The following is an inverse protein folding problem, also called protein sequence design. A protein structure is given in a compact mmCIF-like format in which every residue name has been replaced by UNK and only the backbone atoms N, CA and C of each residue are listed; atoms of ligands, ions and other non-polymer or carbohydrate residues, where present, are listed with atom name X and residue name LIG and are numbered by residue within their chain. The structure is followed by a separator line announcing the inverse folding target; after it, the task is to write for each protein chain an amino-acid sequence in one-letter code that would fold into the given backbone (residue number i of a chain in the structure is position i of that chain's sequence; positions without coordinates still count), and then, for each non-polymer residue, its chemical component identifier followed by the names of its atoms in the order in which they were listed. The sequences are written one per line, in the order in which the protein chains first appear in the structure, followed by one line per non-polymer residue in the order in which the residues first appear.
data_IF_203338499372
#
_entry.id   IF_203338499372
#
_cell.length_a   1.000
_cell.length_b   1.000
_cell.length_c   1.000
_cell.angle_alpha   90.00
_cell.angle_beta   90.00
_cell.angle_gamma   90.00
#
_symmetry.space_group_name_H-M   'P 1'
#
loop_
_entity.id
_entity.type
_entity.pdbx_description
1 polymer ?
#
# COMPACT_ATOMS: atom_id res chain seq x y z
N UNK A 1 4.69 -2.10 -20.71
CA UNK A 1 4.38 -1.38 -21.88
C UNK A 1 3.66 -2.39 -22.53
N UNK A 2 2.15 -1.66 -22.68
CA UNK A 2 1.24 -2.23 -23.91
C UNK A 2 1.69 -2.73 -25.49
N UNK A 3 2.84 -2.70 -25.75
CA UNK A 3 3.47 -2.44 -27.23
C UNK A 3 3.98 -1.03 -27.93
N UNK A 4 4.42 -1.13 -28.76
CA UNK A 4 5.50 0.29 -28.89
C UNK A 4 4.04 1.32 -30.00
N UNK A 5 2.81 1.03 -29.93
CA UNK A 5 1.99 1.84 -30.06
C UNK A 5 1.06 2.18 -29.25
N UNK A 6 1.46 2.66 -28.06
CA UNK A 6 1.13 2.70 -26.91
C UNK A 6 0.91 4.24 -26.25
N UNK A 7 -0.03 4.81 -26.21
CA UNK A 7 0.02 6.15 -25.08
C UNK A 7 -0.72 6.15 -23.66
N UNK A 8 0.44 6.48 -22.86
CA UNK A 8 -0.35 7.23 -21.78
C UNK A 8 -0.15 8.10 -20.72
N UNK A 9 -1.49 8.45 -20.67
CA UNK A 9 -1.30 10.02 -20.05
C UNK A 9 -1.50 9.61 -18.41
N UNK A 10 -0.92 10.28 -17.39
CA UNK A 10 -1.36 9.98 -16.14
C UNK A 10 -1.71 11.02 -15.84
N UNK A 11 -2.57 11.13 -15.05
CA UNK A 11 -3.54 12.27 -14.34
C UNK A 11 -3.99 11.72 -12.59
N UNK A 12 -2.77 12.75 -11.57
CA UNK A 12 -2.68 12.87 -10.47
C UNK A 12 -3.84 13.59 -10.22
N UNK A 13 -4.22 12.95 -8.88
CA UNK A 13 -5.92 13.68 -8.16
C UNK A 13 -5.46 13.50 -6.51
N UNK A 14 -4.54 13.20 -6.01
CA UNK A 14 -3.79 13.77 -4.77
C UNK A 14 -5.20 13.30 -3.73
N UNK A 15 -5.97 12.10 -3.49
CA UNK A 15 -7.10 12.04 -3.14
C UNK A 15 -7.96 13.08 -3.06
N UNK A 16 -8.19 14.08 -4.02
CA UNK A 16 -9.01 14.88 -4.05
C UNK A 16 -10.21 14.50 -4.87
N UNK A 17 -11.61 14.66 -4.30
CA UNK A 17 -12.70 13.58 -5.20
C UNK A 17 -13.04 15.05 -6.32
N UNK A 18 -12.68 16.39 -6.12
CA UNK A 18 -13.40 17.13 -6.95
C UNK A 18 -12.54 17.15 -7.87
N UNK A 19 -11.02 17.34 -7.95
CA UNK A 19 -9.95 17.20 -8.86
C UNK A 19 -10.59 16.09 -9.46
N UNK A 20 -10.46 14.81 -8.93
CA UNK A 20 -10.93 13.83 -9.66
C UNK A 20 -12.24 13.45 -10.70
N UNK A 21 -13.05 14.29 -10.47
CA UNK A 21 -14.40 14.52 -10.91
C UNK A 21 -13.97 15.28 -12.28
N UNK A 22 -13.37 16.09 -12.07
CA UNK A 22 -12.86 17.11 -13.01
C UNK A 22 -12.11 16.57 -14.49
N UNK A 23 -10.88 15.65 -13.53
CA UNK A 23 -9.80 15.01 -14.84
C UNK A 23 -11.13 14.38 -15.33
N UNK A 24 -11.53 13.04 -15.01
CA UNK A 24 -12.42 12.42 -15.76
C UNK A 24 -13.29 13.04 -16.84
N UNK A 25 -14.18 13.91 -15.94
CA UNK A 25 -15.01 14.33 -17.06
C UNK A 25 -14.21 15.78 -18.58
N UNK A 26 -13.36 15.99 -18.04
CA UNK A 26 -12.43 16.94 -19.03
C UNK A 26 -11.82 15.12 -20.12
N UNK A 27 -12.10 14.42 -19.93
CA UNK A 27 -11.16 13.40 -20.66
C UNK A 27 -12.02 11.99 -20.67
N UNK A 28 -13.20 12.39 -20.62
CA UNK A 28 -14.68 11.28 -20.73
C UNK A 28 -14.26 10.50 -22.02
N UNK A 29 -13.92 11.10 -23.38
CA UNK A 29 -13.98 10.33 -24.49
C UNK A 29 -12.64 9.99 -24.96
N UNK A 30 -11.72 10.57 -24.37
CA UNK A 30 -10.31 10.64 -24.87
C UNK A 30 -9.50 9.49 -24.90
N UNK A 31 -9.83 8.48 -24.29
CA UNK A 31 -8.89 7.34 -24.06
C UNK A 31 -9.70 5.86 -24.66
N UNK A 32 -8.86 4.97 -25.51
CA UNK A 32 -9.06 3.54 -25.32
C UNK A 32 -8.95 2.78 -23.84
N UNK A 33 -8.30 3.08 -22.64
CA UNK A 33 -8.46 2.32 -21.51
C UNK A 33 -8.41 3.58 -20.48
N UNK A 34 -9.19 3.37 -19.16
CA UNK A 34 -9.39 4.21 -18.17
C UNK A 34 -8.53 3.47 -17.30
N UNK A 35 -7.43 3.20 -16.88
CA UNK A 35 -6.75 2.93 -15.41
C UNK A 35 -7.26 3.73 -14.17
N UNK A 36 -7.75 3.37 -12.94
CA UNK A 36 -8.10 4.00 -12.17
C UNK A 36 -7.62 3.40 -10.45
N UNK A 37 -7.26 4.03 -10.01
CA UNK A 37 -6.55 3.65 -8.50
C UNK A 37 -7.36 4.24 -7.42
N UNK A 38 -8.64 3.57 -7.07
CA UNK A 38 -9.87 4.68 -6.73
C UNK A 38 -9.08 5.07 -5.20
N UNK A 39 -8.51 6.00 -4.49
CA UNK A 39 -8.36 6.14 -3.41
C UNK A 39 -8.57 7.37 -3.22
N UNK A 40 -9.57 8.60 -1.97
CA UNK A 40 -9.78 9.12 -1.63
C UNK A 40 -9.55 9.48 -0.29
N UNK A 41 -10.01 10.97 -0.04
CA UNK A 41 -9.77 11.43 1.61
C UNK A 41 -11.24 12.28 1.80
N UNK A 42 -11.20 11.97 2.88
CA UNK A 42 -12.74 12.75 3.56
C UNK A 42 -12.13 13.99 4.34
N UNK A 43 -13.05 15.47 4.48
CA UNK A 43 -12.43 16.23 5.48
C UNK A 43 -12.02 16.12 6.50
N UNK A 44 -12.13 14.83 7.28
CA UNK A 44 -10.80 14.68 8.13
C UNK A 44 -9.76 14.16 8.05
N UNK A 45 -9.47 13.75 6.77
CA UNK A 45 -8.28 13.65 6.08
C UNK A 45 -7.96 12.16 6.44
N UNK A 46 -9.47 11.46 6.66
CA UNK A 46 -9.36 10.19 6.42
C UNK A 46 -9.66 9.54 5.38
N UNK A 47 -8.90 8.20 5.28
CA UNK A 47 -8.84 7.19 3.74
C UNK A 47 -10.46 6.62 3.63
N UNK A 48 -11.04 6.58 3.04
CA UNK A 48 -11.87 6.31 2.11
C UNK A 48 -11.83 5.99 0.76
N UNK A 49 -11.87 4.49 0.34
CA UNK A 49 -11.71 3.99 -0.93
C UNK A 49 -12.41 4.07 -2.19
N UNK A 50 -13.59 5.04 -1.86
CA UNK A 50 -14.58 5.85 -3.38
C UNK A 50 -15.71 6.79 -2.81
N UNK A 51 -16.05 7.96 -3.16
CA UNK A 51 -17.61 8.27 -2.95
C UNK A 51 -18.39 8.22 -3.68
N UNK A 52 -19.56 8.37 -3.59
CA UNK A 52 -20.46 8.24 -4.24
C UNK A 52 -20.55 9.31 -5.47
N UNK A 53 -20.38 10.08 -5.89
CA UNK A 53 -20.39 10.53 -6.85
C UNK A 53 -18.78 10.45 -7.58
N UNK A 54 -17.88 9.72 -6.80
CA UNK A 54 -17.00 9.26 -8.16
C UNK A 54 -17.26 7.86 -8.77
N UNK A 55 -18.18 6.92 -7.63
CA UNK A 55 -18.59 5.47 -8.15
C UNK A 55 -19.79 6.04 -9.42
N UNK A 56 -20.50 6.79 -9.52
CA UNK A 56 -21.52 7.36 -10.41
C UNK A 56 -21.08 7.84 -11.49
N UNK A 57 -19.21 8.39 -11.28
CA UNK A 57 -18.95 8.61 -12.45
C UNK A 57 -17.85 7.61 -13.39
N UNK A 58 -17.34 7.05 -12.12
CA UNK A 58 -16.68 5.70 -12.69
C UNK A 58 -17.48 4.70 -13.54
N UNK A 59 -19.36 4.91 -13.29
CA UNK A 59 -19.77 3.98 -13.70
C UNK A 59 -20.47 4.31 -15.20
N UNK A 60 -20.58 5.99 -15.47
CA UNK A 60 -19.85 5.95 -16.77
C UNK A 60 -19.14 5.72 -17.97
N UNK A 61 -18.14 4.82 -17.67
CA UNK A 61 -17.10 4.54 -18.47
C UNK A 61 -17.85 3.30 -19.12
N UNK A 62 -17.45 3.03 -20.31
CA UNK A 62 -17.84 1.81 -20.74
C UNK A 62 -17.22 0.50 -19.75
N UNK A 63 -17.65 -0.51 -19.73
CA UNK A 63 -16.98 -1.37 -19.08
C UNK A 63 -15.98 -2.28 -19.44
N UNK A 64 -15.69 -2.22 -21.03
CA UNK A 64 -14.51 -3.32 -21.88
C UNK A 64 -13.42 -1.88 -21.68
N UNK A 65 -13.56 -0.77 -21.57
CA UNK A 65 -12.46 0.30 -21.61
C UNK A 65 -12.41 0.56 -19.96
N UNK A 66 -12.96 0.01 -19.03
CA UNK A 66 -12.76 0.18 -17.40
C UNK A 66 -11.65 -0.83 -16.65
N UNK A 67 -10.79 -0.25 -16.49
CA UNK A 67 -9.75 -1.22 -15.95
C UNK A 67 -9.32 -0.40 -13.78
N UNK A 68 -10.10 -1.13 -12.83
CA UNK A 68 -10.06 -0.89 -11.30
C UNK A 68 -8.70 -1.15 -10.88
N UNK A 69 -7.46 -0.51 -10.35
CA UNK A 69 -6.63 -0.83 -10.05
C UNK A 69 -6.67 -0.59 -7.91
N UNK A 70 -6.13 -1.64 -7.45
CA UNK A 70 -5.26 -1.53 -6.08
C UNK A 70 -6.56 -1.63 -5.16
N UNK A 71 -7.67 -1.07 -4.98
CA UNK A 71 -8.41 -0.88 -4.52
C UNK A 71 -10.02 -1.94 -4.78
N UNK A 72 -10.38 -2.63 -4.18
CA UNK A 72 -11.36 -4.17 -4.48
C UNK A 72 -13.05 -3.29 -3.92
N UNK A 73 -13.09 -2.17 -3.26
CA UNK A 73 -14.41 -1.72 -2.62
C UNK A 73 -15.26 -1.11 -3.50
N UNK A 74 -14.87 -0.77 -4.74
CA UNK A 74 -15.89 -0.39 -5.61
C UNK A 74 -16.96 -0.90 -5.80
N UNK A 75 -18.38 -0.40 -5.51
CA UNK A 75 -19.97 -0.93 -6.21
C UNK A 75 -19.57 -0.28 -7.45
N UNK A 76 -18.77 -1.02 -8.33
CA UNK A 76 -19.26 -1.00 -9.86
C UNK A 76 -20.04 -2.50 -9.92
N UNK A 77 -21.11 -2.44 -11.29
CA UNK A 77 -21.45 -3.66 -11.75
C UNK A 77 -20.27 -4.68 -12.44
N UNK A 78 -20.37 -5.22 -12.39
CA UNK A 78 -19.29 -6.47 -13.47
C UNK A 78 -20.26 -6.91 -14.86
N UNK A 79 -19.32 -6.75 -15.99
CA UNK A 79 -17.91 -7.24 -16.09
C UNK A 79 -16.98 -6.19 -16.60
N UNK A 80 -15.49 -5.35 -15.48
CA UNK A 80 -14.87 -5.05 -15.49
C UNK A 80 -13.88 -5.56 -15.43
N UNK A 81 -12.09 -4.84 -15.86
CA UNK A 81 -10.98 -5.68 -15.32
C UNK A 81 -10.53 -4.84 -13.87
N UNK A 82 -10.54 -6.09 -13.20
CA UNK A 82 -10.03 -5.57 -11.94
C UNK A 82 -9.08 -6.30 -11.34
N UNK A 83 -7.89 -5.55 -10.60
CA UNK A 83 -6.62 -5.96 -10.00
C UNK A 83 -6.90 -5.46 -8.81
N UNK A 84 -6.64 -5.95 -7.65
CA UNK A 84 -6.91 -5.59 -6.30
C UNK A 84 -5.74 -5.78 -5.27
N UNK A 85 -5.82 -4.93 -4.60
CA UNK A 85 -5.12 -5.54 -2.69
C UNK A 85 -6.23 -5.70 -2.12
N UNK A 86 -5.48 -6.59 -0.70
CA UNK A 86 -6.67 -7.02 0.16
C UNK A 86 -5.81 -6.60 1.67
N UNK A 87 -5.52 -5.49 1.46
CA UNK A 87 -4.72 -4.66 2.88
C UNK A 87 -4.75 -5.47 4.23
N UNK A 88 -6.16 -5.83 4.25
CA UNK A 88 -6.29 -6.36 6.12
C UNK A 88 -5.20 -8.03 5.88
N UNK A 89 -5.44 -8.76 4.57
CA UNK A 89 -4.86 -10.02 4.32
C UNK A 89 -3.74 -10.06 3.61
N UNK A 90 -3.25 -8.71 2.95
CA UNK A 90 -1.92 -8.79 2.81
C UNK A 90 -0.72 -8.44 4.09
N UNK A 91 -1.43 -7.75 4.90
CA UNK A 91 -0.51 -7.34 5.95
C UNK A 91 -0.45 -8.69 6.48
N UNK A 92 -0.99 -9.10 6.96
CA UNK A 92 -1.12 -10.95 7.80
C UNK A 92 -0.50 -11.73 7.65
N UNK A 93 -0.70 -11.87 5.96
CA UNK A 93 -0.28 -12.57 5.46
C UNK A 93 1.40 -12.72 5.13
N UNK A 94 1.88 -11.48 4.54
CA UNK A 94 3.15 -10.82 4.67
C UNK A 94 4.10 -11.19 6.03
N UNK A 95 3.20 -10.84 7.46
CA UNK A 95 3.64 -11.03 8.64
C UNK A 95 4.21 -12.37 8.95
N UNK A 96 2.99 -12.81 8.39
CA UNK A 96 2.98 -14.99 8.59
C UNK A 96 4.15 -14.96 8.22
N UNK A 97 4.56 -14.68 6.96
CA UNK A 97 5.75 -15.31 6.07
C UNK A 97 7.10 -14.81 7.15
N UNK A 98 7.24 -13.98 7.12
CA UNK A 98 8.08 -13.06 8.43
C UNK A 98 8.38 -13.87 9.97
N UNK A 99 7.25 -14.67 10.19
CA UNK A 99 7.16 -14.87 11.62
C UNK A 99 8.13 -15.58 12.49
N UNK A 100 8.45 -16.72 11.85
CA UNK A 100 10.16 -17.21 12.55
C UNK A 100 11.33 -16.17 13.23
N UNK A 101 11.61 -14.85 12.18
CA UNK A 101 12.37 -13.48 12.33
C UNK A 101 11.55 -13.14 13.63
N UNK A 102 10.50 -12.21 13.19
CA UNK A 102 9.07 -11.46 14.12
C UNK A 102 9.23 -11.91 15.81
N UNK A 103 9.39 -13.57 15.54
CA UNK A 103 9.14 -13.80 17.25
C UNK A 103 10.47 -13.75 17.65
N UNK A 104 11.70 -13.21 17.43
CA UNK A 104 12.76 -12.86 18.16
C UNK A 104 12.61 -11.52 18.84
N UNK A 105 12.13 -10.73 18.64
CA UNK A 105 11.07 -9.23 18.98
C UNK A 105 10.58 -9.73 20.13
N UNK A 106 10.65 -8.63 21.04
CA UNK A 106 10.04 -8.60 22.37
C UNK A 106 8.71 -7.87 22.18
N UNK A 107 8.64 -6.42 21.14
CA UNK A 107 7.61 -6.05 21.03
C UNK A 107 7.72 -5.50 20.05
N UNK A 108 6.26 -5.00 19.23
CA UNK A 108 5.72 -4.67 17.61
C UNK A 108 5.45 -3.59 17.66
N UNK A 109 5.59 -2.58 16.92
CA UNK A 109 5.23 -1.23 16.86
C UNK A 109 4.92 -1.25 14.89
N UNK A 110 3.42 -0.83 15.22
CA UNK A 110 3.61 -0.47 13.71
C UNK A 110 3.30 1.55 13.56
N UNK A 111 3.75 1.90 12.87
CA UNK A 111 4.08 3.32 12.38
C UNK A 111 2.74 3.76 11.50
N UNK A 112 1.62 4.02 12.31
CA UNK A 112 0.45 4.35 11.03
C UNK A 112 0.07 5.76 10.71
N UNK A 113 0.50 6.77 9.87
CA UNK A 113 -0.05 8.03 9.99
C UNK A 113 -1.05 7.99 9.74
N UNK A 114 -1.79 8.75 10.97
CA UNK A 114 -3.12 8.62 11.08
C UNK A 114 -3.93 9.75 10.33
N UNK A 115 -2.88 10.64 10.23
CA UNK A 115 -3.09 12.24 9.63
C UNK A 115 -2.71 12.80 8.63
N UNK A 116 -2.34 11.85 8.19
CA UNK A 116 -1.31 12.03 6.38
C UNK A 116 -2.35 12.37 5.38
N UNK A 117 -1.35 13.14 4.87
CA UNK A 117 -1.93 14.11 3.72
C UNK A 117 -2.39 13.20 2.05
N UNK A 118 -1.64 11.84 2.00
CA UNK A 118 -2.23 10.64 1.75
C UNK A 118 -2.70 9.97 2.77
N UNK A 119 -3.45 9.73 3.19
CA UNK A 119 -4.06 8.56 3.86
C UNK A 119 -4.22 7.33 3.79
N UNK A 120 -3.40 6.48 4.60
CA UNK A 120 -3.62 4.51 4.42
C UNK A 120 -4.35 4.53 4.65
N UNK A 121 -4.94 2.90 4.02
CA UNK A 121 -6.33 2.25 4.74
C UNK A 121 -6.35 1.72 5.99
N UNK A 122 -7.19 2.34 6.71
CA UNK A 122 -6.79 1.10 8.04
C UNK A 122 -7.45 -0.01 8.32
N UNK A 123 -7.36 -1.11 7.10
CA UNK A 123 -7.74 -2.58 6.98
C UNK A 123 -6.20 -2.96 7.34
N UNK A 124 -5.44 -2.18 6.89
CA UNK A 124 -3.84 -2.03 7.19
C UNK A 124 -3.47 -2.10 9.10
N UNK A 125 -3.94 -1.64 9.62
CA UNK A 125 -4.54 -1.37 10.96
C UNK A 125 -5.04 -2.98 12.12
N UNK A 126 -5.94 -3.41 10.95
CA UNK A 126 -6.91 -4.65 11.55
C UNK A 126 -6.11 -5.64 11.37
N UNK A 127 -5.83 -6.22 9.93
CA UNK A 127 -4.83 -6.90 9.55
C UNK A 127 -3.60 -7.28 10.44
N UNK A 128 -2.68 -6.30 10.81
CA UNK A 128 -1.83 -5.84 12.44
C UNK A 128 -2.18 -6.09 13.55
N UNK A 129 -3.29 -5.85 14.20
CA UNK A 129 -4.02 -6.11 14.83
C UNK A 129 -4.39 -7.86 15.15
N UNK A 130 -4.60 -8.50 13.90
CA UNK A 130 -5.05 -9.90 13.70
C UNK A 130 -3.92 -10.70 13.71
N UNK A 131 -2.77 -10.25 13.16
CA UNK A 131 -1.84 -10.71 13.36
C UNK A 131 -1.17 -10.96 14.80
N UNK A 132 -0.72 -9.70 15.44
CA UNK A 132 -0.15 -10.21 16.73
C UNK A 132 -1.23 -10.35 18.09
N UNK A 133 -2.58 -10.60 17.99
CA UNK A 133 -3.10 -11.02 18.38
C UNK A 133 -3.63 -12.98 18.36
N UNK A 134 -3.35 -13.15 17.28
CA UNK A 134 -3.11 -14.37 16.85
C UNK A 134 -2.15 -15.23 17.45
N UNK A 135 -0.85 -14.58 17.22
CA UNK A 135 0.23 -14.77 17.87
C UNK A 135 0.63 -14.85 19.05
N UNK A 136 -0.25 -14.22 19.77
CA UNK A 136 0.04 -13.38 21.20
C UNK A 136 1.39 -12.79 21.05
N UNK A 137 1.62 -11.75 20.76
CA UNK A 137 2.78 -10.94 20.42
C UNK A 137 2.25 -9.45 20.94
N UNK A 138 3.47 -8.89 21.92
CA UNK A 138 2.87 -7.93 22.48
C UNK A 138 3.26 -6.76 21.30
N UNK A 139 2.08 -5.59 21.35
CA UNK A 139 2.48 -4.30 20.37
C UNK A 139 1.64 -3.27 20.81
N UNK A 140 2.38 -2.06 20.02
CA UNK A 140 1.60 -0.58 19.98
C UNK A 140 1.83 -0.47 18.70
N UNK A 141 0.78 0.50 18.51
CA UNK A 141 0.82 1.86 17.12
C UNK A 141 1.00 3.03 17.81
N UNK A 142 2.02 3.71 16.87
CA UNK A 142 2.73 5.17 16.82
C UNK A 142 2.27 5.93 15.77
N UNK A 143 1.95 6.95 15.77
CA UNK A 143 1.55 7.96 14.70
C UNK A 143 2.62 8.31 13.80
N UNK A 144 3.96 8.82 14.29
CA UNK A 144 5.01 8.31 13.26
C UNK A 144 6.48 8.30 14.78
N UNK A 145 7.05 8.02 13.63
CA UNK A 145 8.26 8.22 14.42
C UNK A 145 9.24 9.38 14.96
N UNK A 146 8.96 10.06 16.25
CA UNK A 146 9.21 11.48 16.82
C UNK A 146 10.48 11.48 17.20
N UNK A 147 11.48 12.58 16.96
CA UNK A 147 12.78 12.98 17.84
C UNK A 147 12.90 12.51 19.06
N UNK A 148 13.86 11.63 19.40
CA UNK A 148 14.15 11.08 20.72
C UNK A 148 13.60 9.87 21.34
N UNK A 149 12.86 8.97 20.04
CA UNK A 149 12.23 8.39 20.17
C UNK A 149 12.87 7.23 21.57
N UNK A 150 11.85 6.47 22.82
CA UNK A 150 12.98 5.90 23.42
C UNK A 150 13.05 3.62 22.67
N UNK A 151 14.15 4.03 22.58
CA UNK A 151 14.45 2.45 21.59
C UNK A 151 14.83 1.49 22.53
N UNK A 152 14.61 0.70 22.93
CA UNK A 152 14.95 -0.97 23.42
C UNK A 152 15.26 -1.91 22.62
N UNK A 153 16.57 -3.06 22.91
CA UNK A 153 16.91 -4.01 22.64
C UNK A 153 15.44 -5.06 22.47
N UNK A 154 15.21 -5.43 21.29
CA UNK A 154 14.08 -6.76 20.62
C UNK A 154 12.88 -5.76 20.35
N UNK A 155 12.81 -4.44 20.56
CA UNK A 155 11.72 -4.41 19.37
C UNK A 155 12.19 -4.07 17.72
N UNK A 156 11.19 -3.99 17.61
CA UNK A 156 10.54 -4.53 15.99
C UNK A 156 9.60 -3.25 15.51
N UNK A 157 10.14 -2.64 14.48
CA UNK A 157 9.38 -1.42 14.11
C UNK A 157 8.80 -1.38 12.38
N UNK A 158 7.57 -1.27 11.87
CA UNK A 158 6.59 -1.42 10.74
C UNK A 158 6.43 -0.41 10.36
N UNK A 159 7.39 0.85 9.51
CA UNK A 159 6.89 1.83 8.91
C UNK A 159 6.68 1.75 7.65
N UNK A 160 5.30 2.77 7.42
CA UNK A 160 4.32 2.63 5.91
C UNK A 160 5.06 4.02 5.43
N UNK A 161 5.65 5.31 5.77
CA UNK A 161 6.02 6.25 5.16
C UNK A 161 7.50 6.28 5.32
N UNK A 162 8.40 6.51 4.16
CA UNK A 162 9.54 6.86 4.01
C UNK A 162 10.04 7.63 4.99
N UNK A 163 10.01 8.78 5.52
CA UNK A 163 10.42 9.46 6.76
C UNK A 163 10.21 8.75 7.85
N UNK A 164 9.24 8.56 8.43
CA UNK A 164 9.27 7.55 9.43
C UNK A 164 10.55 6.27 9.63
N UNK A 165 10.92 5.87 8.08
CA UNK A 165 11.86 5.34 8.04
C UNK A 165 13.46 5.35 8.43
N UNK A 166 13.61 6.82 7.27
CA UNK A 166 14.86 7.46 8.02
C UNK A 166 14.92 8.02 9.15
N UNK A 167 13.98 8.78 9.56
CA UNK A 167 14.10 8.69 11.01
C UNK A 167 14.50 8.06 12.43
N UNK A 168 13.97 7.02 11.81
CA UNK A 168 14.20 5.77 12.29
C UNK A 168 15.52 5.02 12.63
N UNK A 169 15.72 4.87 11.38
CA UNK A 169 17.70 4.44 11.08
C UNK A 169 18.39 5.13 11.31
N UNK A 170 18.46 6.70 11.47
CA UNK A 170 19.39 7.60 12.10
C UNK A 170 19.62 7.35 13.32
N UNK A 171 18.32 7.77 14.23
CA UNK A 171 18.00 7.13 15.67
C UNK A 171 19.10 5.91 16.27
N UNK A 172 18.43 4.50 15.56
CA UNK A 172 19.15 3.65 15.68
C UNK A 172 20.76 3.64 15.95
N UNK A 173 21.01 4.19 14.60
CA UNK A 173 22.32 4.70 14.62
C UNK A 173 22.99 5.35 15.44
N UNK A 174 22.62 6.85 15.37
CA UNK A 174 23.12 7.96 16.68
C UNK A 174 23.21 7.31 18.03
N UNK A 175 21.87 5.84 18.39
CA UNK A 175 22.03 5.41 19.82
C UNK A 175 22.67 4.22 19.76
N UNK A 176 23.79 4.04 18.53
CA UNK A 176 24.13 2.60 18.33
C UNK A 176 23.58 1.07 18.57
N UNK A 177 22.60 1.33 18.53
CA UNK A 177 21.98 0.20 18.07
C UNK A 177 22.25 -0.70 16.75
N UNK A 178 22.32 -2.06 16.53
CA UNK A 178 22.47 -2.73 15.72
C UNK A 178 21.24 -3.00 15.06
N UNK A 179 20.89 -2.57 13.65
CA UNK A 179 19.58 -2.44 12.72
C UNK A 179 19.60 -4.31 12.11
N UNK A 180 18.30 -4.92 12.62
CA UNK A 180 18.10 -6.30 12.68
C UNK A 180 18.53 -7.14 13.92
N UNK A 181 19.91 -6.80 14.74
CA UNK A 181 20.45 -7.25 15.86
C UNK A 181 19.38 -6.58 16.88
N UNK A 182 19.83 -5.69 17.26
CA UNK A 182 18.67 -4.90 18.82
C UNK A 182 17.34 -4.63 18.37
N UNK A 183 17.43 -3.97 17.22
CA UNK A 183 16.37 -3.21 16.53
C UNK A 183 15.73 -3.69 15.01
N UNK A 184 14.85 -4.12 15.19
CA UNK A 184 14.34 -4.81 13.83
C UNK A 184 13.90 -3.77 13.04
N UNK A 185 13.22 -3.92 11.63
CA UNK A 185 12.87 -2.40 10.91
C UNK A 185 12.44 -3.69 9.51
N UNK A 186 11.04 -3.18 9.36
CA UNK A 186 10.65 -3.61 8.35
C UNK A 186 9.43 -2.62 7.61
N UNK A 187 9.61 -2.07 6.74
CA UNK A 187 9.09 -1.35 5.71
C UNK A 187 8.02 -1.31 4.72
N UNK A 188 7.11 -0.57 4.56
CA UNK A 188 6.19 -0.80 3.64
C UNK A 188 6.33 -0.15 2.35
N UNK A 189 6.16 -1.21 1.19
CA UNK A 189 6.50 -1.35 -0.22
C UNK A 189 7.64 -0.78 -0.22
N UNK A 190 8.47 -1.82 -0.95
CA UNK A 190 9.62 -1.64 -1.62
C UNK A 190 10.19 -0.87 -2.40
N UNK A 191 11.61 -0.84 -2.43
CA UNK A 191 12.09 0.85 -3.47
C UNK A 191 13.29 0.28 -4.02
N UNK A 192 14.26 0.69 -4.57
CA UNK A 192 15.67 0.27 -4.53
C UNK A 192 16.69 0.84 -3.44
N UNK A 193 15.86 1.73 -2.64
CA UNK A 193 16.97 2.59 -1.98
C UNK A 193 17.05 1.63 -0.79
N UNK A 194 15.55 0.67 -0.30
CA UNK A 194 15.41 -0.08 0.45
C UNK A 194 16.07 -1.32 0.61
N UNK A 195 16.23 -1.25 -0.70
CA UNK A 195 17.42 -2.84 -1.61
C UNK A 195 18.67 -2.55 -0.59
N UNK A 196 19.51 -1.56 -1.54
CA UNK A 196 20.54 -1.08 -0.86
C UNK A 196 20.90 -0.93 0.21
N UNK A 197 19.98 -0.61 1.11
CA UNK A 197 20.23 -0.41 2.96
C UNK A 197 20.02 -1.79 2.95
N UNK A 198 19.39 -2.15 2.86
CA UNK A 198 18.95 -3.89 3.53
C UNK A 198 17.89 -4.09 4.39
N UNK A 199 16.86 -3.39 3.97
CA UNK A 199 15.52 -3.09 4.64
C UNK A 199 14.82 -4.15 4.06
N UNK A 200 14.28 -4.86 5.25
CA UNK A 200 13.02 -5.81 4.67
C UNK A 200 11.62 -5.05 4.68
N UNK A 201 11.15 -5.19 3.53
CA UNK A 201 10.19 -4.98 3.68
C UNK A 201 8.64 -5.89 3.05
N UNK A 202 7.64 -5.45 3.36
CA UNK A 202 6.09 -5.63 2.88
C UNK A 202 5.75 -5.12 1.76
N UNK A 203 5.37 -5.98 0.83
CA UNK A 203 5.42 -4.56 -0.60
C UNK A 203 4.63 -5.17 -1.47
N UNK A 204 3.49 -4.53 -1.78
CA UNK A 204 2.62 -4.56 -3.17
C UNK A 204 3.53 -5.27 -4.62
N UNK A 205 3.70 -6.12 -4.71
CA UNK A 205 4.13 -6.31 -6.61
C UNK A 205 3.10 -4.96 -7.82
N UNK A 206 4.33 -4.04 -7.51
CA UNK A 206 3.51 -3.16 -8.26
C UNK A 206 3.94 -3.28 -9.91
N UNK A 207 5.16 -4.73 -10.19
CA UNK A 207 5.73 -4.60 -11.43
C UNK A 207 4.54 -5.35 -11.82
N UNK A 208 4.14 -6.65 -11.15
CA UNK A 208 3.26 -7.72 -11.89
C UNK A 208 1.81 -6.95 -11.80
N UNK A 209 0.89 -6.04 -11.34
CA UNK A 209 -0.18 -5.45 -11.15
C UNK A 209 -0.02 -4.67 -12.52
N UNK A 210 0.73 -3.92 -12.75
CA UNK A 210 0.96 -3.18 -13.81
C UNK A 210 0.97 -4.45 -15.34
N UNK A 211 1.14 -5.54 -15.05
CA UNK A 211 1.75 -6.53 -15.91
C UNK A 211 0.28 -7.56 -16.53
N UNK A 212 -0.02 -7.77 -15.26
CA UNK A 212 -1.17 -7.86 -15.50
C UNK A 212 -2.86 -7.34 -16.03
N UNK A 213 -2.50 -6.07 -15.70
CA UNK A 213 -3.29 -4.76 -16.55
C UNK A 213 -3.05 -4.76 -17.53
N UNK A 214 -1.89 -4.82 -18.29
CA UNK A 214 -1.63 -4.71 -19.52
C UNK A 214 -2.14 -6.36 -20.66
N UNK A 215 -1.92 -7.36 -19.72
CA UNK A 215 -2.05 -8.50 -20.23
C UNK A 215 -3.74 -8.75 -20.28
N UNK A 216 -4.49 -8.47 -19.21
CA UNK A 216 -5.96 -8.57 -19.38
C UNK A 216 -6.39 -7.03 -20.34
N UNK A 217 -5.95 -6.33 -20.78
CA UNK A 217 -6.23 -4.86 -21.77
C UNK A 217 -5.55 -6.10 -23.34
N UNK A 218 -4.68 -6.60 -23.24
CA UNK A 218 -4.93 -7.20 -24.66
C UNK A 218 -5.59 -8.11 -24.87
N UNK A 219 -5.40 -8.80 -24.03
CA UNK A 219 -6.29 -10.30 -24.50
C UNK A 219 -7.65 -10.04 -24.14
N UNK A 220 -8.34 -8.67 -23.73
CA UNK A 220 -9.53 -8.62 -23.80
C UNK A 220 -10.49 -9.44 -22.65
N UNK A 221 -9.78 -9.49 -21.56
CA UNK A 221 -10.37 -10.65 -20.49
C UNK A 221 -11.03 -9.54 -19.33
N UNK A 222 -11.80 -9.92 -18.85
CA UNK A 222 -12.68 -9.80 -17.41
C UNK A 222 -12.39 -10.34 -16.54
N UNK A 223 -12.65 -9.74 -15.27
CA UNK A 223 -13.02 -10.36 -14.26
C UNK A 223 -11.72 -9.62 -12.93
N UNK A 224 -11.34 -10.37 -11.71
CA UNK A 224 -11.45 -9.99 -10.60
C UNK A 224 -9.87 -10.65 -10.33
N UNK A 225 -8.70 -9.99 -10.07
CA UNK A 225 -7.43 -10.61 -9.78
C UNK A 225 -6.38 -10.14 -8.87
N UNK A 226 -6.42 -11.17 -8.10
CA UNK A 226 -5.85 -10.43 -6.46
C UNK A 226 -4.08 -10.32 -7.08
N UNK A 227 -3.45 -8.96 -6.57
CA UNK A 227 -2.17 -8.64 -6.36
C UNK A 227 -1.91 -9.45 -5.85
N UNK A 228 -0.63 -10.00 -6.19
CA UNK A 228 0.37 -10.41 -5.04
C UNK A 228 1.19 -8.89 -4.09
N UNK A 229 1.08 -9.44 -2.81
CA UNK A 229 1.74 -8.98 -1.49
C UNK A 229 2.51 -9.54 -1.61
N UNK A 230 3.70 -8.91 -0.96
CA UNK A 230 5.14 -10.12 -0.44
C UNK A 230 6.03 -10.09 0.44
N UNK A 231 6.31 -10.25 1.44
CA UNK A 231 7.63 -10.21 2.41
C UNK A 231 8.50 -10.43 1.25
N UNK A 232 9.50 -9.77 1.87
CA UNK A 232 11.16 -9.62 1.39
C UNK A 232 11.59 -9.30 2.12
N UNK A 233 12.47 -10.38 2.60
CA UNK A 233 13.33 -10.31 3.28
C UNK A 233 14.94 -10.33 3.34
N UNK A 234 15.85 -9.21 4.09
CA UNK A 234 16.94 -8.08 4.40
C UNK A 234 17.01 -8.34 5.39
N UNK A 235 18.64 -7.93 5.70
CA UNK A 235 19.70 -7.65 6.94
C UNK A 235 19.07 -6.90 7.96
N UNK A 236 17.40 -6.14 7.77
CA UNK A 236 16.89 -5.12 9.15
C UNK A 236 16.34 -6.14 9.56
N UNK A 237 15.86 -7.05 9.55
CA UNK A 237 15.12 -8.68 10.27
C UNK A 237 15.68 -9.46 10.87
#
# INVERSE_FOLDING_TARGET
SIGGNSHTDLHIYHCDNSLFLNLLEKNRSAYDYYIIMPHFKTEQMKHVSYTEEAVRAINKIPKDKLVIMDNNRIAIEDPFIEIFQDFENDIYGALQEGLSKIKKYSKLFLVYPENSVYPYPRRILYGFRKFCTEFALDYDILEEIYDDIILKKGDLFITIEESDLVNLVTQIREKEFSLGGDIGVISYNDTPLKELLGITCISTDFKKMGETAARMILDKSKGKVKNPFNFIDRDSL
#
